data_IF_286695041606
#
_entry.id   IF_286695041606
#
_cell.length_a   1.000
_cell.length_b   1.000
_cell.length_c   1.000
_cell.angle_alpha   90.00
_cell.angle_beta   90.00
_cell.angle_gamma   90.00
#
_symmetry.space_group_name_H-M   'P 1'
#
loop_
_entity.id
_entity.type
_entity.pdbx_description
1 polymer ?
#
# COMPACT_ATOMS: atom_id res chain seq x y z
N UNK A 1 11.67 -23.63 -35.08
CA UNK A 1 11.43 -23.16 -36.24
C UNK A 1 9.51 -23.40 -36.47
N UNK A 2 9.36 -24.85 -35.90
CA UNK A 2 8.06 -24.75 -35.91
C UNK A 2 6.68 -23.93 -35.67
N UNK A 3 7.36 -23.17 -34.64
CA UNK A 3 6.65 -21.75 -34.04
C UNK A 3 6.55 -20.32 -34.84
N UNK A 4 7.56 -20.32 -35.57
CA UNK A 4 7.07 -19.06 -36.79
C UNK A 4 6.57 -19.36 -37.89
N UNK A 5 6.36 -20.39 -37.82
CA UNK A 5 5.76 -21.12 -39.20
C UNK A 5 4.01 -21.37 -38.21
N UNK A 6 3.78 -21.47 -37.49
CA UNK A 6 2.37 -21.07 -36.42
C UNK A 6 1.59 -19.63 -36.80
N UNK A 7 2.79 -18.79 -36.55
CA UNK A 7 2.50 -17.44 -36.33
C UNK A 7 2.31 -16.76 -37.73
N UNK A 8 3.25 -17.43 -39.21
CA UNK A 8 3.21 -17.10 -40.29
C UNK A 8 1.91 -17.58 -41.09
N UNK A 9 1.20 -18.42 -40.65
CA UNK A 9 -0.07 -19.79 -40.75
C UNK A 9 -1.11 -18.39 -40.18
N UNK A 10 -1.05 -18.48 -39.15
CA UNK A 10 -2.29 -17.58 -38.31
C UNK A 10 -2.36 -16.09 -39.10
N UNK A 11 -1.03 -15.71 -39.65
CA UNK A 11 -1.29 -14.32 -40.25
C UNK A 11 -1.65 -14.08 -41.44
N UNK A 12 -1.13 -15.03 -42.41
CA UNK A 12 -2.03 -15.60 -43.74
C UNK A 12 -2.96 -15.92 -43.73
N UNK A 13 -3.51 -16.33 -42.39
CA UNK A 13 -5.39 -16.40 -42.69
C UNK A 13 -5.80 -15.65 -42.31
N UNK A 14 -5.27 -14.93 -41.72
CA UNK A 14 -6.32 -13.28 -41.28
C UNK A 14 -5.87 -13.03 -42.93
N UNK A 15 -5.17 -12.32 -43.31
CA UNK A 15 -4.93 -12.05 -44.30
C UNK A 15 -5.56 -12.51 -45.71
N UNK A 16 -5.75 -13.41 -45.86
CA UNK A 16 -6.29 -14.44 -46.66
C UNK A 16 -8.01 -14.20 -46.46
N UNK A 17 -8.36 -14.28 -45.19
CA UNK A 17 -9.79 -14.15 -45.04
C UNK A 17 -10.45 -12.62 -45.08
N UNK A 18 -9.54 -11.58 -44.92
CA UNK A 18 -9.69 -10.17 -44.94
C UNK A 18 -10.15 -9.73 -45.92
N UNK A 19 -9.59 -10.17 -47.34
CA UNK A 19 -9.12 -10.01 -48.32
C UNK A 19 -10.41 -10.78 -49.67
N UNK A 20 -10.80 -11.93 -48.76
CA UNK A 20 -11.14 -13.00 -49.11
C UNK A 20 -12.47 -12.84 -50.35
N UNK A 21 -13.48 -11.74 -50.38
CA UNK A 21 -14.35 -10.63 -50.72
C UNK A 21 -13.42 -10.12 -52.39
N UNK A 22 -12.51 -9.77 -52.35
CA UNK A 22 -11.75 -8.85 -53.41
C UNK A 22 -11.18 -10.67 -54.12
N UNK A 23 -10.98 -11.67 -53.76
CA UNK A 23 -10.20 -12.73 -53.94
C UNK A 23 -11.50 -13.48 -55.15
N UNK A 24 -12.49 -13.10 -54.47
CA UNK A 24 -13.99 -14.14 -55.11
C UNK A 24 -14.35 -13.08 -56.18
N UNK A 25 -14.58 -11.97 -55.47
CA UNK A 25 -14.67 -10.79 -56.96
C UNK A 25 -13.74 -10.93 -58.47
N UNK A 26 -12.32 -11.28 -57.96
CA UNK A 26 -11.75 -11.03 -59.27
C UNK A 26 -11.63 -11.88 -59.49
N UNK A 27 -12.20 -13.74 -59.15
CA UNK A 27 -12.61 -15.05 -59.78
C UNK A 27 -13.53 -14.81 -60.98
N UNK A 28 -14.72 -14.35 -60.34
CA UNK A 28 -16.34 -13.97 -60.73
C UNK A 28 -15.82 -13.03 -62.01
N UNK A 29 -14.59 -12.22 -61.86
CA UNK A 29 -15.01 -11.43 -63.27
C UNK A 29 -14.30 -12.32 -63.98
N UNK A 30 -13.14 -13.22 -64.08
CA UNK A 30 -12.41 -14.13 -64.71
C UNK A 30 -13.05 -15.26 -65.45
N UNK A 31 -14.08 -15.65 -64.82
CA UNK A 31 -15.04 -17.02 -64.84
C UNK A 31 -16.11 -16.28 -65.37
N UNK A 32 -16.64 -15.76 -65.34
CA UNK A 32 -18.19 -15.22 -65.24
C UNK A 32 -19.59 -16.24 -64.62
N UNK A 33 -18.82 -16.84 -64.08
CA UNK A 33 -20.13 -17.54 -63.23
C UNK A 33 -20.48 -16.89 -61.85
N UNK A 34 -21.93 -16.36 -61.68
CA UNK A 34 -22.24 -15.93 -60.86
C UNK A 34 -22.56 -16.52 -59.22
N UNK A 35 -22.62 -17.85 -59.29
CA UNK A 35 -22.75 -18.61 -58.22
C UNK A 35 -21.66 -18.28 -56.59
N UNK A 36 -20.59 -17.71 -57.53
CA UNK A 36 -19.63 -17.51 -56.03
C UNK A 36 -19.19 -16.89 -54.75
N UNK A 37 -20.90 -15.95 -55.00
CA UNK A 37 -21.89 -15.60 -53.72
C UNK A 37 -21.76 -16.42 -52.64
N UNK A 38 -22.07 -17.51 -53.57
CA UNK A 38 -23.15 -19.05 -52.41
C UNK A 38 -21.51 -19.34 -52.07
N UNK A 39 -20.74 -19.05 -51.92
CA UNK A 39 -19.55 -19.99 -51.04
C UNK A 39 -19.40 -19.92 -49.83
N UNK A 40 -19.95 -21.18 -48.89
CA UNK A 40 -20.04 -20.80 -47.49
C UNK A 40 -19.24 -20.14 -47.03
N UNK A 41 -18.25 -19.79 -47.35
CA UNK A 41 -16.33 -19.13 -46.83
C UNK A 41 -16.66 -17.51 -46.69
N UNK A 42 -17.73 -16.97 -47.70
CA UNK A 42 -18.40 -15.15 -47.29
C UNK A 42 -19.48 -14.99 -46.47
N UNK A 43 -19.84 -16.08 -46.61
CA UNK A 43 -21.11 -15.78 -45.30
C UNK A 43 -20.00 -15.99 -44.08
N UNK A 44 -19.36 -16.64 -43.69
CA UNK A 44 -18.68 -17.35 -42.74
C UNK A 44 -17.28 -16.46 -42.40
N UNK A 45 -17.03 -15.61 -43.16
CA UNK A 45 -15.71 -14.39 -43.00
C UNK A 45 -15.19 -13.99 -41.65
N UNK A 46 -16.71 -13.26 -41.21
CA UNK A 46 -16.45 -12.90 -39.80
C UNK A 46 -15.78 -13.97 -38.74
N UNK A 47 -16.32 -15.42 -38.84
CA UNK A 47 -16.54 -16.77 -37.87
C UNK A 47 -14.41 -17.14 -38.17
N UNK A 48 -14.57 -17.16 -39.06
CA UNK A 48 -12.83 -17.73 -39.68
C UNK A 48 -12.15 -16.35 -38.66
N UNK A 49 -12.41 -14.98 -38.93
CA UNK A 49 -11.54 -13.69 -38.75
C UNK A 49 -11.58 -14.41 -36.77
N UNK A 50 -12.38 -14.40 -36.33
CA UNK A 50 -12.44 -14.66 -34.72
C UNK A 50 -11.69 -15.52 -34.13
N UNK A 51 -12.10 -16.52 -35.26
CA UNK A 51 -10.92 -17.74 -35.14
C UNK A 51 -9.43 -17.85 -34.97
N UNK A 52 -9.15 -17.15 -35.92
CA UNK A 52 -8.05 -16.77 -36.19
C UNK A 52 -7.15 -15.87 -35.59
N UNK A 53 -8.06 -14.44 -35.06
CA UNK A 53 -7.71 -13.37 -33.92
C UNK A 53 -7.26 -14.07 -32.88
N UNK A 54 -8.54 -14.91 -31.95
CA UNK A 54 -7.76 -15.49 -31.35
C UNK A 54 -6.84 -16.85 -30.72
N UNK A 55 -6.55 -17.27 -31.76
CA UNK A 55 -5.57 -18.32 -32.39
C UNK A 55 -4.26 -17.38 -32.09
N UNK A 56 -4.39 -16.20 -32.94
CA UNK A 56 -3.20 -15.45 -32.66
C UNK A 56 -2.65 -14.87 -31.41
N UNK A 57 -3.62 -14.11 -30.63
CA UNK A 57 -3.66 -14.02 -29.35
C UNK A 57 -3.36 -14.81 -28.25
N UNK A 58 -4.02 -15.95 -28.73
CA UNK A 58 -2.78 -17.59 -27.95
C UNK A 58 -1.61 -17.73 -28.00
N UNK A 59 -1.26 -17.66 -28.94
CA UNK A 59 0.12 -17.55 -29.73
C UNK A 59 1.55 -16.17 -29.00
N UNK A 60 0.55 -15.57 -29.02
CA UNK A 60 1.12 -14.57 -28.32
C UNK A 60 1.14 -14.54 -26.96
N UNK A 61 0.37 -14.96 -26.59
CA UNK A 61 0.48 -15.11 -24.67
C UNK A 61 1.46 -16.36 -24.53
N UNK A 62 1.46 -17.28 -25.16
CA UNK A 62 2.67 -18.92 -25.06
C UNK A 62 3.86 -18.01 -25.13
N UNK A 63 4.01 -16.89 -26.38
CA UNK A 63 5.48 -16.45 -26.94
C UNK A 63 5.87 -15.11 -25.48
N UNK A 64 5.04 -14.49 -24.72
CA UNK A 64 5.33 -13.72 -23.55
C UNK A 64 5.63 -14.61 -22.48
N UNK A 65 4.68 -15.44 -22.22
CA UNK A 65 4.92 -16.60 -21.22
C UNK A 65 6.70 -16.95 -21.18
N UNK A 66 7.27 -17.79 -22.29
CA UNK A 66 8.10 -17.74 -22.75
C UNK A 66 9.17 -17.05 -22.46
N UNK A 67 8.76 -16.09 -22.97
CA UNK A 67 10.26 -14.91 -22.83
C UNK A 67 10.36 -14.88 -21.09
N UNK A 68 9.75 -14.36 -20.53
CA UNK A 68 9.48 -14.21 -18.86
C UNK A 68 10.10 -15.04 -18.29
N UNK A 69 9.33 -16.70 -18.63
CA UNK A 69 10.19 -17.65 -17.90
C UNK A 69 11.70 -18.11 -18.32
N UNK A 70 11.97 -17.52 -19.01
CA UNK A 70 13.64 -17.25 -20.00
C UNK A 70 14.11 -17.13 -18.63
N UNK A 71 14.26 -16.25 -17.52
CA UNK A 71 14.77 -15.44 -16.60
C UNK A 71 14.89 -15.95 -15.36
N UNK A 72 14.10 -17.67 -15.49
CA UNK A 72 13.78 -18.11 -13.98
C UNK A 72 14.03 -19.93 -14.29
N UNK A 73 15.42 -19.98 -14.04
CA UNK A 73 16.49 -21.49 -14.02
C UNK A 73 15.97 -22.44 -13.07
N UNK A 74 15.48 -23.04 -13.38
CA UNK A 74 14.20 -24.12 -12.77
C UNK A 74 15.04 -25.56 -12.35
N UNK A 75 16.35 -25.38 -12.93
CA UNK A 75 17.55 -26.54 -12.44
C UNK A 75 18.89 -26.44 -11.43
N UNK A 76 18.43 -24.98 -11.33
CA UNK A 76 19.43 -24.36 -10.18
C UNK A 76 18.69 -25.43 -8.64
N UNK A 77 19.83 -25.79 -7.83
CA UNK A 77 19.48 -26.40 -6.56
C UNK A 77 18.66 -25.66 -5.53
N UNK A 78 18.72 -24.55 -5.41
CA UNK A 78 17.31 -23.85 -4.84
C UNK A 78 16.58 -23.19 -6.04
N UNK A 79 15.70 -23.94 -6.25
CA UNK A 79 14.73 -23.62 -7.23
C UNK A 79 13.28 -23.52 -6.95
N UNK A 80 13.06 -23.09 -5.64
CA UNK A 80 11.37 -23.07 -4.83
C UNK A 80 10.89 -21.91 -5.70
N UNK A 81 11.66 -20.67 -5.78
CA UNK A 81 10.87 -19.46 -6.33
C UNK A 81 10.91 -20.14 -7.60
N UNK A 82 11.05 -20.41 -8.43
CA UNK A 82 11.37 -20.76 -10.31
C UNK A 82 9.90 -21.28 -10.36
N UNK A 83 9.93 -22.51 -9.34
CA UNK A 83 8.79 -23.58 -9.34
C UNK A 83 7.66 -22.80 -9.01
N UNK A 84 7.31 -22.17 -7.96
CA UNK A 84 6.67 -21.42 -7.85
C UNK A 84 5.75 -20.00 -8.76
N UNK A 85 6.64 -19.73 -9.01
CA UNK A 85 6.65 -18.94 -10.68
C UNK A 85 6.37 -19.18 -11.70
N UNK A 86 6.73 -20.61 -12.23
CA UNK A 86 6.17 -21.52 -13.20
C UNK A 86 4.65 -21.83 -12.81
N UNK A 87 4.83 -22.06 -11.76
CA UNK A 87 3.41 -22.70 -11.67
C UNK A 87 2.20 -21.96 -11.28
N UNK A 88 2.76 -20.60 -11.42
CA UNK A 88 1.80 -19.39 -10.95
C UNK A 88 1.25 -18.77 -12.67
N UNK A 89 2.34 -18.87 -13.42
CA UNK A 89 2.15 -18.41 -14.61
C UNK A 89 1.48 -19.83 -15.41
N UNK A 90 1.66 -20.51 -15.38
CA UNK A 90 0.89 -21.69 -15.98
C UNK A 90 -0.22 -21.86 -15.80
N UNK A 91 -0.60 -21.51 -14.40
CA UNK A 91 -2.40 -21.04 -14.16
C UNK A 91 -2.75 -20.01 -14.33
N UNK A 92 -2.30 -18.87 -14.47
CA UNK A 92 -2.51 -17.58 -15.33
C UNK A 92 -3.18 -18.01 -16.54
N UNK A 93 -2.02 -18.32 -17.71
CA UNK A 93 -2.24 -18.71 -19.22
C UNK A 93 -3.12 -19.89 -19.37
N UNK A 94 -3.52 -20.65 -18.34
CA UNK A 94 -5.10 -21.58 -18.80
C UNK A 94 -6.23 -20.51 -18.88
N UNK A 95 -6.26 -19.96 -17.43
CA UNK A 95 -7.23 -19.01 -17.05
C UNK A 95 -7.30 -18.29 -18.19
N UNK A 96 -6.52 -17.12 -18.99
CA UNK A 96 -6.43 -16.19 -20.02
C UNK A 96 -7.01 -17.27 -21.27
N UNK A 97 -6.40 -18.30 -21.31
CA UNK A 97 -6.94 -19.04 -22.61
C UNK A 97 -8.39 -19.30 -22.68
N UNK A 98 -8.61 -19.87 -21.38
CA UNK A 98 -10.40 -20.38 -20.89
C UNK A 98 -11.02 -19.31 -21.74
N UNK A 99 -10.91 -17.97 -21.58
CA UNK A 99 -11.84 -16.58 -21.24
C UNK A 99 -11.38 -15.96 -22.86
N UNK A 100 -10.83 -16.06 -23.77
CA UNK A 100 -10.47 -15.69 -24.85
C UNK A 100 -11.07 -16.66 -25.85
N UNK A 101 -11.10 -18.37 -25.61
CA UNK A 101 -12.37 -19.38 -25.81
C UNK A 101 -13.29 -18.91 -25.51
N UNK A 102 -13.80 -18.72 -24.39
CA UNK A 102 -15.62 -17.91 -24.14
C UNK A 102 -15.85 -16.98 -24.92
N UNK A 103 -15.01 -15.87 -25.18
CA UNK A 103 -15.42 -14.60 -26.22
C UNK A 103 -15.36 -15.11 -27.55
N UNK A 104 -14.34 -15.84 -27.98
CA UNK A 104 -14.44 -16.11 -29.37
C UNK A 104 -16.10 -17.11 -29.34
N UNK A 105 -16.23 -18.37 -28.97
CA UNK A 105 -17.26 -18.71 -28.94
C UNK A 105 -18.97 -18.18 -28.88
N UNK A 106 -18.88 -16.98 -28.02
CA UNK A 106 -20.21 -15.52 -27.59
C UNK A 106 -19.97 -14.99 -29.22
N UNK A 107 -18.69 -14.58 -29.60
CA UNK A 107 -19.04 -14.02 -30.92
C UNK A 107 -19.25 -14.83 -31.76
N UNK A 108 -18.74 -16.04 -32.19
CA UNK A 108 -19.11 -16.68 -33.34
C UNK A 108 -20.79 -16.94 -33.57
N UNK A 109 -21.67 -17.59 -31.67
CA UNK A 109 -22.61 -17.55 -31.74
C UNK A 109 -23.26 -16.16 -31.89
N UNK A 110 -22.90 -14.97 -32.27
CA UNK A 110 -23.56 -13.81 -32.60
C UNK A 110 -23.43 -13.65 -34.18
N UNK A 111 -22.92 -14.44 -34.74
CA UNK A 111 -22.81 -14.51 -36.15
C UNK A 111 -23.66 -14.90 -36.93
N UNK A 112 -24.52 -16.42 -35.92
CA UNK A 112 -25.82 -17.05 -36.44
C UNK A 112 -27.41 -16.72 -36.35
N UNK A 113 -28.11 -15.80 -36.89
CA UNK A 113 -28.99 -15.22 -36.96
C UNK A 113 -30.34 -16.33 -35.75
N UNK A 114 -30.27 -17.80 -35.85
CA UNK A 114 -31.12 -18.30 -35.07
C UNK A 114 -30.78 -18.97 -33.95
N UNK A 115 -29.26 -18.79 -33.50
CA UNK A 115 -29.00 -18.78 -32.07
C UNK A 115 -28.00 -17.43 -31.60
N UNK A 116 -28.48 -16.53 -32.47
CA UNK A 116 -28.25 -14.86 -31.66
C UNK A 116 -28.29 -14.95 -30.01
N UNK A 117 -29.32 -15.07 -29.83
CA UNK A 117 -29.88 -15.23 -28.60
C UNK A 117 -29.40 -15.66 -27.45
N UNK A 118 -29.03 -17.15 -27.67
CA UNK A 118 -27.62 -17.79 -27.10
C UNK A 118 -26.22 -17.06 -26.51
N UNK A 119 -25.92 -16.30 -27.74
CA UNK A 119 -24.57 -15.54 -27.59
C UNK A 119 -25.10 -14.45 -26.53
N UNK A 120 -25.84 -13.18 -26.90
CA UNK A 120 -26.17 -12.34 -25.83
C UNK A 120 -26.39 -13.14 -24.57
N UNK A 121 -27.06 -13.95 -24.32
CA UNK A 121 -27.08 -14.85 -22.60
C UNK A 121 -25.77 -15.56 -22.21
N UNK A 122 -25.29 -15.61 -22.81
CA UNK A 122 -23.60 -15.80 -22.92
C UNK A 122 -22.76 -14.17 -22.51
N UNK A 123 -22.90 -13.55 -23.09
CA UNK A 123 -22.47 -12.22 -22.82
C UNK A 123 -22.68 -11.28 -21.30
N UNK A 124 -24.11 -11.75 -21.40
CA UNK A 124 -25.10 -10.92 -20.13
C UNK A 124 -24.73 -11.78 -18.85
N UNK A 125 -24.66 -13.12 -19.02
CA UNK A 125 -23.85 -14.18 -18.03
C UNK A 125 -22.25 -13.44 -17.63
N UNK A 126 -21.68 -13.25 -18.75
CA UNK A 126 -20.27 -13.53 -18.46
C UNK A 126 -20.20 -11.63 -17.70
N UNK A 127 -21.15 -10.56 -18.32
CA UNK A 127 -20.97 -9.53 -17.63
C UNK A 127 -22.20 -9.48 -16.16
N UNK A 128 -22.72 -9.81 -15.73
CA UNK A 128 -23.00 -10.23 -14.43
C UNK A 128 -21.45 -10.77 -13.66
N UNK A 129 -21.39 -12.02 -14.30
CA UNK A 129 -20.69 -12.82 -13.55
C UNK A 129 -19.13 -12.05 -13.26
N UNK A 130 -18.83 -11.36 -14.11
CA UNK A 130 -17.64 -9.99 -14.10
C UNK A 130 -17.87 -8.99 -12.54
N UNK A 131 -19.49 -8.69 -12.97
CA UNK A 131 -19.77 -7.58 -11.79
C UNK A 131 -19.42 -8.64 -10.01
N UNK A 132 -19.70 -9.63 -10.06
CA UNK A 132 -20.02 -10.38 -9.06
C UNK A 132 -17.77 -10.51 -8.68
N UNK A 133 -17.24 -10.94 -9.49
CA UNK A 133 -16.25 -11.42 -9.37
C UNK A 133 -15.15 -9.52 -8.86
N UNK A 134 -15.30 -8.56 -9.98
CA UNK A 134 -14.84 -7.11 -9.70
C UNK A 134 -15.48 -6.26 -7.85
N UNK A 135 -16.07 -6.85 -7.35
CA UNK A 135 -17.01 -6.88 -6.10
C UNK A 135 -16.19 -7.10 -5.22
N UNK A 136 -16.22 -8.89 -5.49
CA UNK A 136 -15.37 -9.80 -4.43
C UNK A 136 -13.70 -9.12 -4.42
N UNK A 137 -13.24 -8.69 -5.63
CA UNK A 137 -12.10 -8.17 -5.98
C UNK A 137 -11.15 -7.43 -5.94
N UNK A 138 -12.41 -6.40 -4.92
CA UNK A 138 -12.31 -4.85 -4.82
C UNK A 138 -11.08 -4.73 -3.93
N UNK A 139 -11.69 -5.57 -2.86
CA UNK A 139 -9.92 -5.03 -1.76
C UNK A 139 -8.67 -5.35 -2.45
N UNK A 140 -8.29 -6.32 -2.74
CA UNK A 140 -7.41 -6.45 -3.85
C UNK A 140 -6.50 -5.35 -4.38
N UNK A 141 -7.40 -5.11 -5.57
CA UNK A 141 -7.72 -4.31 -6.52
C UNK A 141 -7.40 -2.94 -5.72
N UNK A 142 -7.83 -2.23 -4.52
CA UNK A 142 -8.01 -1.41 -3.98
C UNK A 142 -6.29 -1.06 -3.12
N UNK A 143 -5.96 -2.08 -2.53
CA UNK A 143 -4.53 -2.55 -2.12
C UNK A 143 -3.66 -2.19 -3.01
N UNK A 144 -3.47 -3.04 -4.25
CA UNK A 144 -2.45 -2.59 -5.41
C UNK A 144 -2.50 -0.80 -5.57
N UNK A 145 -3.81 -0.52 -5.90
CA UNK A 145 -4.09 1.07 -6.03
C UNK A 145 -3.18 1.66 -5.17
N UNK A 146 -3.43 1.75 -4.14
CA UNK A 146 -2.74 2.21 -2.84
C UNK A 146 -1.57 2.26 -2.74
N UNK A 147 -0.95 0.93 -2.87
CA UNK A 147 0.62 0.90 -3.27
C UNK A 147 1.41 1.24 -4.09
N UNK A 148 0.74 1.43 -5.52
CA UNK A 148 0.53 2.59 -6.50
C UNK A 148 0.98 3.95 -6.25
N UNK A 149 -0.20 4.33 -5.57
CA UNK A 149 -0.24 6.17 -4.74
C UNK A 149 0.72 6.53 -3.72
N UNK A 150 1.03 5.28 -3.42
CA UNK A 150 2.23 5.67 -2.08
C UNK A 150 3.77 5.89 -2.77
N UNK A 151 3.88 5.36 -3.81
CA UNK A 151 4.89 4.86 -4.61
C UNK A 151 5.05 6.31 -5.25
N UNK A 152 4.45 7.14 -5.50
CA UNK A 152 4.15 8.33 -6.77
C UNK A 152 3.91 9.45 -5.58
N UNK A 153 3.23 9.22 -4.70
CA UNK A 153 3.26 10.89 -3.72
C UNK A 153 4.10 10.42 -2.77
N UNK A 154 4.94 9.78 -1.99
CA UNK A 154 5.18 9.55 -1.12
C UNK A 154 4.97 10.12 0.09
N UNK A 155 4.40 9.89 0.74
CA UNK A 155 3.71 10.28 2.03
C UNK A 155 4.44 10.01 3.10
N UNK A 156 5.37 8.82 2.97
CA UNK A 156 6.60 8.85 3.88
C UNK A 156 7.81 7.47 2.86
N UNK A 157 8.40 7.96 3.82
CA UNK A 157 9.82 6.80 2.53
C UNK A 157 10.65 5.95 3.56
N UNK A 158 11.58 5.05 2.86
CA UNK A 158 12.13 4.01 3.87
C UNK A 158 12.93 5.00 4.66
N UNK A 159 12.87 4.38 5.69
CA UNK A 159 13.92 5.24 7.02
C UNK A 159 12.74 5.87 7.88
N UNK A 160 11.96 6.37 7.10
CA UNK A 160 11.01 7.59 8.08
C UNK A 160 10.74 7.14 9.97
N UNK A 161 10.39 8.14 10.16
CA UNK A 161 9.82 8.02 11.94
C UNK A 161 8.48 8.00 11.71
N UNK A 162 7.78 7.21 11.93
CA UNK A 162 6.30 7.24 11.99
C UNK A 162 5.98 6.98 13.42
N UNK A 163 4.40 7.87 13.59
CA UNK A 163 3.70 6.59 14.63
C UNK A 163 2.64 6.10 13.76
N UNK A 164 1.63 5.04 14.36
CA UNK A 164 0.86 4.44 13.36
C UNK A 164 0.34 3.48 14.24
N UNK A 165 -0.83 3.50 14.74
CA UNK A 165 -1.87 2.80 16.04
C UNK A 165 -0.97 2.94 17.10
N UNK A 166 -0.62 3.96 17.56
CA UNK A 166 -0.24 4.56 18.69
C UNK A 166 1.47 3.65 18.87
N UNK A 167 1.89 3.55 17.93
CA UNK A 167 3.59 2.50 18.00
C UNK A 167 4.15 3.55 17.61
N UNK A 168 5.29 3.57 17.85
CA UNK A 168 6.40 4.47 17.17
C UNK A 168 7.43 3.25 16.34
N UNK A 169 7.51 3.81 15.24
CA UNK A 169 8.88 2.64 14.42
C UNK A 169 9.37 3.65 13.20
N UNK A 170 10.08 3.05 12.31
CA UNK A 170 10.82 3.35 10.97
C UNK A 170 9.82 2.57 10.39
N UNK A 171 9.54 3.37 9.07
CA UNK A 171 9.11 1.76 7.29
C UNK A 171 10.80 1.60 7.28
N UNK A 172 10.66 -0.16 7.18
CA UNK A 172 11.63 -0.86 6.75
C UNK A 172 11.17 -1.15 5.40
N UNK A 173 10.17 -1.70 4.99
CA UNK A 173 9.81 -1.88 3.80
C UNK A 173 8.35 -1.40 2.85
N UNK A 174 8.17 -0.81 1.67
CA UNK A 174 7.06 -0.53 1.29
C UNK A 174 6.84 -1.60 0.45
N UNK A 175 5.77 -2.23 0.11
CA UNK A 175 5.51 -3.15 -1.21
C UNK A 175 3.94 -3.01 -1.54
N UNK A 176 3.78 -3.37 -2.66
CA UNK A 176 2.57 -2.93 -3.79
C UNK A 176 1.54 -3.21 -2.79
N UNK A 177 0.86 -4.15 -1.80
CA UNK A 177 -0.26 -4.23 -1.17
C UNK A 177 -0.34 -3.91 0.58
N UNK A 178 1.36 -3.99 1.17
CA UNK A 178 1.43 -3.60 2.60
C UNK A 178 2.39 -2.72 2.38
N UNK A 179 2.83 -2.29 4.03
CA UNK A 179 3.91 -1.77 4.60
C UNK A 179 4.03 -2.15 5.40
N UNK A 180 5.61 -2.44 5.99
CA UNK A 180 6.17 -2.98 7.01
C UNK A 180 7.11 -1.71 7.54
N UNK A 181 6.96 -1.90 8.87
CA UNK A 181 6.94 -0.73 10.09
C UNK A 181 8.28 -1.77 11.39
N UNK A 182 9.43 -1.41 11.41
CA UNK A 182 10.23 -1.95 12.43
C UNK A 182 9.98 -0.67 13.95
N UNK A 183 9.32 -1.40 14.37
CA UNK A 183 8.67 -1.08 15.65
C UNK A 183 10.48 -0.50 16.53
N UNK A 184 10.27 0.12 17.46
CA UNK A 184 11.26 0.27 18.65
C UNK A 184 11.84 -0.68 19.30
N UNK A 185 11.15 -1.88 19.89
CA UNK A 185 11.49 -3.28 20.38
C UNK A 185 11.60 -4.02 18.81
N UNK A 186 11.73 -4.24 17.80
CA UNK A 186 12.07 -5.04 16.77
C UNK A 186 11.24 -5.72 16.42
N UNK A 187 10.29 -5.16 16.98
CA UNK A 187 8.88 -6.16 16.66
C UNK A 187 8.09 -5.26 15.27
N UNK A 188 8.03 -6.26 14.13
CA UNK A 188 7.16 -5.27 12.63
C UNK A 188 5.89 -5.34 12.77
N UNK A 189 5.31 -3.87 12.42
CA UNK A 189 3.79 -4.15 12.61
C UNK A 189 3.51 -3.82 10.90
N UNK A 190 3.03 -5.16 10.35
CA UNK A 190 2.59 -5.11 8.81
C UNK A 190 1.11 -4.23 8.58
N UNK A 191 0.70 -3.72 7.96
CA UNK A 191 -0.50 -2.65 7.32
C UNK A 191 -0.56 -2.85 6.17
N UNK A 192 -1.96 -2.85 5.71
CA UNK A 192 -2.10 -3.16 4.50
C UNK A 192 -1.64 -1.34 3.44
N UNK A 193 -1.71 -1.36 2.58
CA UNK A 193 -1.50 -0.42 2.00
C UNK A 193 -2.00 0.70 2.09
N UNK A 194 -3.69 0.62 1.76
CA UNK A 194 -4.66 1.09 2.13
C UNK A 194 -5.12 1.56 3.09
N UNK A 195 -4.42 1.32 4.39
CA UNK A 195 -4.31 1.74 5.73
C UNK A 195 -4.17 3.13 5.79
N UNK A 196 -3.09 3.71 5.09
CA UNK A 196 -1.95 4.93 5.11
C UNK A 196 -3.02 5.75 4.19
N UNK A 197 -4.06 5.46 3.42
CA UNK A 197 -5.10 6.18 2.59
C UNK A 197 -5.71 6.48 2.87
N UNK A 198 -6.43 6.03 4.38
CA UNK A 198 -8.02 6.15 5.05
C UNK A 198 -7.33 6.43 6.23
N UNK A 199 -6.23 6.46 7.33
CA UNK A 199 -6.21 6.87 8.50
C UNK A 199 -5.43 7.09 8.70
N UNK A 200 -5.47 8.66 9.57
CA UNK A 200 -4.07 9.11 9.98
C UNK A 200 -3.12 8.57 10.37
N UNK A 201 -2.13 8.83 10.64
CA UNK A 201 -0.46 9.08 11.21
C UNK A 201 0.36 9.92 11.14
N UNK A 202 1.27 9.83 12.15
CA UNK A 202 2.57 10.83 12.06
C UNK A 202 3.94 10.56 11.45
N UNK A 203 4.06 11.09 10.94
CA UNK A 203 5.79 11.30 9.91
C UNK A 203 6.02 12.05 10.58
N UNK A 204 7.66 11.94 11.34
CA UNK A 204 8.34 12.71 12.19
C UNK A 204 9.51 13.39 11.59
N UNK A 205 10.00 12.60 10.13
CA UNK A 205 10.98 13.00 9.41
C UNK A 205 10.69 13.73 7.68
N UNK A 206 9.25 13.67 8.03
CA UNK A 206 9.06 13.68 6.66
C UNK A 206 9.36 15.31 5.99
N UNK A 207 10.43 15.91 6.41
CA UNK A 207 10.71 17.25 6.09
C UNK A 207 12.30 17.38 6.91
N UNK A 208 12.14 16.89 8.17
CA UNK A 208 13.45 17.46 8.92
C UNK A 208 13.20 15.94 9.84
N UNK A 209 14.61 16.05 10.65
CA UNK A 209 14.36 14.69 11.39
C UNK A 209 14.35 15.19 12.85
N UNK A 210 14.73 16.95 13.26
CA UNK A 210 14.60 17.38 14.33
C UNK A 210 12.78 17.52 14.95
N UNK A 211 12.93 17.19 15.91
CA UNK A 211 11.48 17.42 16.63
C UNK A 211 11.53 17.72 18.30
N UNK A 212 11.02 18.19 18.89
CA UNK A 212 10.69 18.93 20.09
C UNK A 212 9.75 17.83 20.85
N UNK A 213 10.58 17.60 22.15
CA UNK A 213 10.00 16.57 22.92
C UNK A 213 9.76 17.08 24.01
N UNK A 214 7.97 17.02 24.24
CA UNK A 214 7.70 17.31 25.83
C UNK A 214 7.63 16.49 27.42
N UNK A 215 8.41 17.11 28.44
CA UNK A 215 8.08 16.65 29.23
C UNK A 215 7.37 17.64 30.07
N UNK A 216 6.58 16.54 31.47
CA UNK A 216 5.71 16.75 32.07
C UNK A 216 5.79 16.74 33.29
N UNK A 217 6.07 17.26 34.42
CA UNK A 217 5.90 17.53 35.61
C UNK A 217 5.02 17.66 36.63
N UNK A 218 4.38 17.24 37.54
CA UNK A 218 3.49 17.98 38.29
C UNK A 218 3.87 18.19 39.55
N UNK A 219 3.84 19.33 39.91
CA UNK A 219 4.17 19.97 41.70
C UNK A 219 3.41 20.72 42.25
N UNK A 220 3.64 21.23 43.68
CA UNK A 220 2.84 21.67 44.57
C UNK A 220 3.03 23.59 43.76
N UNK A 221 2.08 24.28 44.38
CA UNK A 221 2.14 25.85 44.05
C UNK A 221 2.93 26.30 44.92
N UNK A 222 4.05 25.61 45.85
CA UNK A 222 5.13 26.20 46.42
C UNK A 222 6.39 26.52 45.46
N UNK A 223 6.58 25.89 44.70
CA UNK A 223 7.69 25.79 43.61
C UNK A 223 8.14 27.10 42.98
N UNK A 224 9.28 27.66 42.81
CA UNK A 224 9.57 27.98 42.40
C UNK A 224 10.05 28.46 40.92
N UNK A 225 9.28 28.35 39.98
CA UNK A 225 9.30 28.06 39.08
C UNK A 225 10.84 29.13 37.54
N UNK A 226 11.61 30.29 38.34
CA UNK A 226 12.45 30.54 37.96
C UNK A 226 13.53 30.10 38.06
N UNK A 227 13.55 29.05 39.47
CA UNK A 227 14.64 28.42 40.09
C UNK A 227 14.57 26.87 38.65
N UNK A 228 13.47 26.50 38.46
CA UNK A 228 13.42 25.47 37.77
C UNK A 228 14.08 25.97 36.17
N UNK A 229 13.76 26.70 35.85
CA UNK A 229 14.24 27.74 34.53
C UNK A 229 15.56 27.56 34.48
N UNK A 230 16.31 28.07 36.10
CA UNK A 230 17.47 28.57 35.85
C UNK A 230 18.05 26.96 35.70
N UNK A 231 17.77 25.60 36.63
CA UNK A 231 18.06 24.93 36.64
C UNK A 231 18.30 23.73 35.15
N UNK A 232 16.66 23.75 34.53
CA UNK A 232 16.50 23.31 32.96
C UNK A 232 17.75 23.59 32.39
N UNK A 233 18.81 25.28 32.04
CA UNK A 233 19.29 26.02 31.27
C UNK A 233 20.77 24.77 31.96
N UNK A 234 20.89 24.92 33.06
CA UNK A 234 22.02 24.03 33.13
C UNK A 234 22.18 22.66 33.08
N UNK A 235 21.31 21.78 33.41
CA UNK A 235 20.80 20.50 32.81
C UNK A 235 20.70 20.50 31.52
N UNK A 236 20.67 21.26 30.26
CA UNK A 236 20.53 21.31 29.04
C UNK A 236 22.43 21.57 28.06
N UNK A 237 23.02 22.73 29.35
CA UNK A 237 24.11 22.90 28.58
C UNK A 237 25.48 21.69 29.22
N UNK A 238 24.90 21.06 30.07
CA UNK A 238 25.55 19.90 30.12
C UNK A 238 25.26 18.18 29.98
N UNK A 239 24.65 18.40 28.46
CA UNK A 239 24.14 16.89 27.58
C UNK A 239 24.66 17.34 26.08
N UNK A 240 24.74 16.79 25.61
CA UNK A 240 25.12 16.49 24.27
C UNK A 240 23.72 15.78 23.45
N UNK A 241 23.03 15.56 23.70
CA UNK A 241 21.86 15.22 23.58
C UNK A 241 20.78 16.21 23.11
N UNK A 242 20.79 18.09 23.53
CA UNK A 242 20.35 18.73 22.92
C UNK A 242 21.00 19.73 21.47
N UNK A 243 19.93 19.88 20.91
CA UNK A 243 20.42 20.20 19.79
C UNK A 243 20.44 21.91 19.33
N UNK A 244 20.27 22.74 21.12
CA UNK A 244 20.04 24.39 21.33
C UNK A 244 19.25 25.49 20.13
N UNK A 245 18.02 24.65 19.74
CA UNK A 245 17.42 24.97 18.88
C UNK A 245 16.34 25.72 20.06
N UNK A 246 15.41 24.88 20.74
CA UNK A 246 14.39 24.86 21.45
C UNK A 246 14.71 24.69 22.81
N UNK A 247 14.66 25.81 23.85
CA UNK A 247 13.96 25.75 25.30
C UNK A 247 12.49 25.99 25.93
N UNK A 248 11.97 25.62 26.59
CA UNK A 248 10.77 26.66 26.98
C UNK A 248 10.32 25.44 28.63
N UNK A 249 10.12 25.95 29.54
CA UNK A 249 9.48 25.60 30.52
C UNK A 249 8.06 26.71 30.90
N UNK A 250 7.10 26.61 30.78
CA UNK A 250 5.90 27.24 31.12
C UNK A 250 5.31 26.19 32.01
N UNK A 251 4.03 26.71 32.56
CA UNK A 251 2.81 26.18 32.94
C UNK A 251 1.98 26.42 32.14
N UNK A 252 1.30 24.65 32.25
CA UNK A 252 0.03 24.54 31.36
C UNK A 252 -1.10 24.32 31.56
N UNK A 253 -1.11 23.67 33.15
CA UNK A 253 -2.59 23.31 33.57
C UNK A 253 -2.38 23.88 35.62
N UNK A 254 -3.53 24.17 35.90
CA UNK A 254 -3.61 24.23 37.58
C UNK A 254 -4.65 23.88 37.73
N UNK A 255 -3.90 22.45 38.64
CA UNK A 255 -5.62 21.55 39.33
C UNK A 255 -5.67 21.93 40.52
N UNK A 256 -6.27 21.75 41.39
CA UNK A 256 -6.79 21.95 42.94
C UNK A 256 -5.75 21.85 43.94
N UNK A 257 -4.67 20.68 43.65
CA UNK A 257 -3.65 20.37 44.62
C UNK A 257 -2.11 20.77 43.87
N UNK A 258 -2.15 20.68 42.34
CA UNK A 258 -0.95 20.29 41.79
C UNK A 258 -1.12 21.95 40.40
N UNK A 259 0.26 21.70 40.19
CA UNK A 259 0.61 22.91 39.05
C UNK A 259 1.19 21.77 37.83
N UNK A 260 0.52 21.97 36.49
CA UNK A 260 1.56 21.07 35.57
C UNK A 260 2.62 21.86 34.83
N UNK A 261 3.40 21.46 34.86
CA UNK A 261 4.51 22.03 34.43
C UNK A 261 5.09 21.14 33.10
N UNK A 262 4.77 21.84 31.91
CA UNK A 262 5.74 21.48 30.35
C UNK A 262 7.13 22.19 30.21
N UNK A 263 7.77 21.02 29.70
CA UNK A 263 9.41 21.74 29.17
C UNK A 263 8.95 21.17 27.78
N UNK A 264 9.53 22.03 27.13
CA UNK A 264 9.89 21.68 25.32
C UNK A 264 11.12 22.07 25.24
N UNK A 265 11.87 20.78 24.70
CA UNK A 265 12.96 20.31 24.29
C UNK A 265 13.49 20.33 22.91
N UNK A 266 14.40 21.07 22.45
CA UNK A 266 14.44 19.78 20.63
C UNK A 266 15.31 19.16 20.74
N UNK A 267 15.39 18.12 20.20
CA UNK A 267 16.46 17.64 19.38
C UNK A 267 16.66 16.86 18.12
N UNK A 268 17.68 16.61 17.70
CA UNK A 268 18.43 16.11 16.24
C UNK A 268 17.34 15.13 15.85
N UNK A 269 16.73 14.25 16.09
CA UNK A 269 16.03 13.17 15.95
C UNK A 269 15.61 12.53 16.79
N UNK A 270 14.10 11.70 16.35
CA UNK A 270 13.33 11.37 17.65
C UNK A 270 13.79 10.30 18.54
N UNK A 271 15.02 9.38 18.40
CA UNK A 271 15.49 8.26 19.68
C UNK A 271 16.29 9.27 20.57
N UNK A 272 16.77 10.64 19.95
CA UNK A 272 17.53 11.38 20.75
C UNK A 272 16.97 12.20 21.60
N UNK A 273 15.46 12.50 20.87
CA UNK A 273 14.14 13.39 21.67
C UNK A 273 13.57 12.55 23.25
N UNK A 274 14.01 11.03 22.33
CA UNK A 274 13.48 10.16 23.78
C UNK A 274 14.81 10.34 24.51
N UNK A 275 15.78 10.19 24.94
CA UNK A 275 16.54 10.13 25.87
C UNK A 275 16.83 11.71 26.55
N UNK A 276 17.21 12.88 25.84
CA UNK A 276 16.91 14.19 26.12
C UNK A 276 15.77 14.28 26.98
N UNK A 277 14.39 13.69 26.81
CA UNK A 277 13.49 13.55 27.39
C UNK A 277 13.34 13.01 29.09
N UNK A 278 13.52 11.88 28.94
CA UNK A 278 14.41 10.86 29.88
C UNK A 278 15.32 11.84 30.75
N UNK A 279 16.16 12.09 30.06
CA UNK A 279 17.10 13.04 30.74
C UNK A 279 16.98 14.34 31.98
N UNK A 280 15.89 14.71 30.97
CA UNK A 280 15.48 16.13 31.44
C UNK A 280 14.48 15.53 32.78
N UNK A 281 13.55 15.09 32.62
CA UNK A 281 12.83 14.57 33.50
C UNK A 281 13.32 13.84 34.83
N UNK A 282 14.61 13.01 34.98
CA UNK A 282 14.77 12.66 35.87
C UNK A 282 16.02 13.62 36.52
N UNK A 283 16.80 14.78 35.89
CA UNK A 283 17.45 15.61 36.49
C UNK A 283 16.68 16.46 37.44
N UNK A 284 15.18 17.05 36.60
CA UNK A 284 14.65 18.37 37.39
C UNK A 284 14.03 17.40 38.22
N UNK A 285 13.26 16.35 38.39
CA UNK A 285 13.04 15.40 39.36
C UNK A 285 13.47 15.42 40.36
N UNK A 286 14.89 15.16 40.60
CA UNK A 286 16.60 15.45 41.37
C UNK A 286 16.51 16.20 42.09
N UNK A 287 16.48 17.42 41.31
CA UNK A 287 16.57 19.01 41.76
C UNK A 287 15.48 19.04 42.29
N UNK A 288 14.91 19.23 42.38
CA UNK A 288 12.35 19.01 43.26
C UNK A 288 13.02 18.26 44.31
N UNK A 289 13.46 17.28 44.37
CA UNK A 289 13.63 16.58 45.48
C UNK A 289 14.67 16.70 46.62
N UNK A 290 15.46 17.31 46.09
CA UNK A 290 16.58 17.44 46.81
C UNK A 290 16.93 19.34 47.43
N UNK A 291 16.18 20.35 46.58
CA UNK A 291 16.39 21.76 46.73
C UNK A 291 14.46 22.29 47.07
N UNK A 292 13.19 21.61 47.31
CA UNK A 292 12.10 21.49 47.08
C UNK A 292 11.11 20.54 47.52
N UNK A 293 11.44 19.76 48.53
CA UNK A 293 10.77 18.40 48.76
C UNK A 293 9.52 18.86 49.48
N UNK A 294 9.31 20.14 49.89
CA UNK A 294 7.78 20.57 50.19
C UNK A 294 7.21 20.93 48.89
N UNK A 295 7.68 20.96 47.72
CA UNK A 295 6.87 20.72 46.22
C UNK A 295 6.38 19.92 45.80
N UNK A 296 6.76 18.72 46.19
CA UNK A 296 6.49 17.47 45.86
C UNK A 296 5.07 17.33 45.95
N UNK A 297 4.02 16.95 44.68
CA UNK A 297 2.75 16.75 45.31
C UNK A 297 1.96 16.05 46.45
N UNK A 298 1.54 16.37 46.94
CA UNK A 298 0.78 15.97 48.35
C UNK A 298 -0.77 16.21 48.77
N UNK A 299 -1.64 15.11 49.48
CA UNK A 299 -2.77 15.13 50.07
C UNK A 299 -2.30 16.35 51.12
N UNK A 300 -3.11 17.51 51.40
CA UNK A 300 -3.28 18.09 52.01
C UNK A 300 -4.70 17.87 53.02
N UNK A 301 -4.81 17.38 54.25
CA UNK A 301 -5.85 17.17 55.15
C UNK A 301 -5.65 17.97 56.55
N UNK A 302 -6.92 18.74 56.21
CA UNK A 302 -7.26 19.55 57.15
C UNK A 302 -8.31 18.73 58.46
N UNK A 303 -7.69 18.81 59.56
CA UNK A 303 -8.20 17.66 61.24
C UNK A 303 -8.82 18.87 61.49
N UNK A 304 -10.23 19.11 61.59
CA UNK A 304 -11.59 19.53 62.19
C UNK A 304 -10.86 19.58 63.66
N UNK A 305 -10.33 20.20 64.43
CA UNK A 305 -10.27 20.21 65.73
C UNK A 305 -11.36 20.54 66.24
N UNK A 306 -12.21 19.23 66.75
CA UNK A 306 -13.35 19.17 67.96
C UNK A 306 -12.99 19.81 69.17
N UNK A 307 -12.67 20.86 69.72
CA UNK A 307 -12.44 21.36 70.69
C UNK A 307 -14.01 21.33 71.49
N UNK A 308 -14.11 20.78 72.11
CA UNK A 308 -15.36 20.50 72.68
C UNK A 308 -15.97 21.82 73.56
N UNK A 309 -16.60 22.42 73.06
CA UNK A 309 -16.94 23.35 74.73
C UNK A 309 -17.93 23.16 75.63
N UNK A 310 -17.08 22.58 76.47
CA UNK A 310 -17.82 22.16 77.93
C UNK A 310 -18.55 23.86 78.41
N UNK A 311 -19.66 23.76 78.25
CA UNK A 311 -20.63 24.69 79.00
C UNK A 311 -21.09 24.83 80.44
#
# INVERSE_FOLDING_TARGET
MKRYVQLIICILLILFFFNIEIIVNYFKTITGNEDYESVILIPQKQNFLIIAFAWLLIIFLRKGKRMFLKRYDIAAEDNLDARKMYTQINLLEKIIIFIIFLFAIGFILLSFDSIKKIGYGIFASAGLAGIIIGLSAQKVVGALLAGIQIAFTQPFRIDDAVVVENEWGWIEEINLTYVVIRLWDKRRLVLPSTYFLENPFQNWTRTSADIIGSVFIHTDYTISFDALRAELDNVLENTDLWDKKAKVLQVTDAKEQTVEIRILVSAKNSPTAWDLRVHVREKMIEFIQKNYPESLPRTRVYLADNQKKEA
#
